data_IF_874416450151
#
_entry.id   IF_874416450151
#
_cell.length_a   1.000
_cell.length_b   1.000
_cell.length_c   1.000
_cell.angle_alpha   90.00
_cell.angle_beta   90.00
_cell.angle_gamma   90.00
#
_symmetry.space_group_name_H-M   'P 1'
#
loop_
_entity.id
_entity.type
_entity.pdbx_description
1 polymer ?
#
# COMPACT_ATOMS: atom_id res chain seq x y z
N UNK A 1 20.62 18.75 -3.01
CA UNK A 1 21.97 18.28 -2.83
C UNK A 1 21.38 17.51 -1.68
N UNK A 2 21.96 16.40 -1.24
CA UNK A 2 22.09 15.28 -0.13
C UNK A 2 22.57 16.36 0.67
N UNK A 3 22.41 16.80 2.23
CA UNK A 3 23.04 17.22 3.31
C UNK A 3 23.22 15.98 3.90
N UNK A 4 24.67 16.04 4.85
CA UNK A 4 24.95 15.31 5.15
C UNK A 4 25.22 15.24 7.00
N UNK A 5 25.01 14.88 7.37
CA UNK A 5 24.14 15.18 8.53
C UNK A 5 24.50 13.86 10.04
N UNK A 6 24.23 13.98 11.12
CA UNK A 6 24.13 13.39 12.20
C UNK A 6 23.11 13.23 13.25
N UNK A 7 22.23 12.27 13.34
CA UNK A 7 21.24 12.18 14.53
C UNK A 7 21.70 11.58 15.49
N UNK A 8 21.87 12.28 16.99
CA UNK A 8 22.71 11.99 17.85
C UNK A 8 21.89 11.67 19.46
N UNK A 9 22.58 10.85 20.00
CA UNK A 9 21.69 10.43 20.77
C UNK A 9 20.15 9.48 20.65
N UNK A 10 19.98 9.07 19.90
CA UNK A 10 18.75 8.57 19.52
C UNK A 10 18.46 7.17 20.36
N UNK A 11 17.09 7.01 20.72
CA UNK A 11 17.00 5.49 20.93
C UNK A 11 16.54 4.85 19.83
N UNK A 12 17.50 3.67 18.91
CA UNK A 12 17.51 3.03 17.66
C UNK A 12 16.42 1.65 17.74
N UNK A 13 15.42 1.72 16.92
CA UNK A 13 14.53 0.56 16.69
C UNK A 13 15.27 0.47 15.27
N UNK A 14 15.80 -0.94 15.02
CA UNK A 14 16.41 -0.66 13.45
C UNK A 14 15.41 -1.52 12.58
N UNK A 15 14.33 -1.70 12.69
CA UNK A 15 13.23 -2.28 11.90
C UNK A 15 13.47 -3.72 11.92
N UNK A 16 14.12 -5.04 12.34
CA UNK A 16 14.84 -6.39 12.14
C UNK A 16 14.19 -7.11 13.48
N UNK A 17 13.40 -6.16 14.41
CA UNK A 17 12.68 -7.10 15.59
C UNK A 17 13.07 -7.13 16.86
N UNK A 18 14.58 -6.52 16.86
CA UNK A 18 15.47 -6.72 17.98
C UNK A 18 15.61 -5.67 18.73
N UNK A 19 15.66 -5.93 20.53
CA UNK A 19 15.52 -4.64 21.13
C UNK A 19 16.31 -3.42 20.90
N UNK A 20 15.55 -2.39 20.93
CA UNK A 20 15.88 -0.84 20.57
C UNK A 20 17.12 -0.39 21.37
N UNK A 21 17.90 -0.17 20.54
CA UNK A 21 19.65 0.14 21.11
C UNK A 21 19.28 2.17 21.62
N UNK A 22 19.72 1.94 22.48
CA UNK A 22 19.75 3.26 23.07
C UNK A 22 21.42 4.15 23.09
N UNK A 23 21.09 5.52 22.94
CA UNK A 23 22.17 6.70 23.30
C UNK A 23 23.03 6.27 22.00
N UNK A 24 21.87 6.13 20.76
CA UNK A 24 23.14 5.48 18.93
C UNK A 24 23.35 7.06 18.42
N UNK A 25 24.09 6.92 17.92
CA UNK A 25 24.36 8.25 16.54
C UNK A 25 24.17 7.34 15.00
N UNK A 26 23.28 7.98 14.40
CA UNK A 26 22.39 7.56 12.90
C UNK A 26 23.46 8.76 11.70
N UNK A 27 24.68 8.34 11.62
CA UNK A 27 25.10 9.82 10.42
C UNK A 27 24.82 8.97 8.69
N UNK A 28 24.59 10.30 8.19
CA UNK A 28 23.38 10.43 6.27
C UNK A 28 24.52 10.96 5.91
N UNK A 29 25.00 10.44 4.83
CA UNK A 29 26.09 10.94 3.48
C UNK A 29 25.17 10.46 2.36
N UNK A 30 25.19 11.52 1.62
CA UNK A 30 25.10 11.45 0.18
C UNK A 30 23.36 10.49 0.26
N UNK A 31 22.51 11.10 1.16
CA UNK A 31 21.38 10.36 1.15
C UNK A 31 21.37 8.83 1.48
N UNK A 32 22.27 8.04 2.02
CA UNK A 32 22.19 7.06 2.79
C UNK A 32 22.70 7.11 4.55
N UNK A 33 22.62 5.35 4.88
CA UNK A 33 23.27 5.78 6.24
C UNK A 33 24.57 5.34 6.26
N UNK A 34 25.57 5.92 6.52
CA UNK A 34 27.07 5.76 6.15
C UNK A 34 27.88 4.84 7.74
N UNK A 35 27.08 5.75 8.34
CA UNK A 35 27.28 4.80 10.27
C UNK A 35 26.26 4.84 11.03
N UNK A 36 26.23 3.89 11.28
CA UNK A 36 25.56 3.73 13.42
C UNK A 36 26.62 2.76 14.71
N UNK A 37 26.65 4.17 15.13
CA UNK A 37 27.79 3.72 16.51
C UNK A 37 27.02 4.15 17.27
N UNK A 38 27.29 4.13 19.29
CA UNK A 38 27.04 4.44 20.23
C UNK A 38 27.36 5.94 20.06
N UNK A 39 26.81 7.10 20.85
CA UNK A 39 26.71 8.48 21.05
C UNK A 39 28.14 8.75 21.78
N UNK A 40 28.77 7.99 22.55
CA UNK A 40 29.74 7.96 23.20
C UNK A 40 31.38 7.84 22.38
N UNK A 41 31.23 7.08 21.48
CA UNK A 41 32.31 6.66 20.24
C UNK A 41 31.71 7.66 19.09
N UNK A 42 30.74 8.23 18.77
CA UNK A 42 31.11 9.58 17.94
C UNK A 42 31.76 10.82 17.92
N UNK A 43 32.46 10.99 17.32
CA UNK A 43 33.28 12.28 17.15
C UNK A 43 32.95 13.00 16.28
N UNK A 44 32.43 14.38 15.93
CA UNK A 44 31.51 15.39 15.34
C UNK A 44 32.71 15.37 14.25
N UNK A 45 33.04 15.25 12.79
CA UNK A 45 33.93 15.41 11.90
C UNK A 45 33.80 16.77 11.39
N UNK A 46 34.94 17.91 11.37
CA UNK A 46 34.56 19.35 10.65
C UNK A 46 33.68 19.12 9.62
N UNK A 47 32.57 20.11 10.24
CA UNK A 47 31.87 20.04 8.82
C UNK A 47 30.41 19.47 8.76
N UNK A 48 30.24 18.55 9.53
CA UNK A 48 28.99 17.48 9.49
C UNK A 48 28.26 18.10 10.45
N UNK A 49 27.15 18.52 9.90
CA UNK A 49 25.66 18.80 10.94
C UNK A 49 25.46 17.80 11.63
N UNK A 50 25.45 18.23 12.93
CA UNK A 50 24.85 17.48 13.99
C UNK A 50 23.37 18.08 14.75
N UNK A 51 22.15 17.08 14.48
CA UNK A 51 21.18 17.27 15.42
C UNK A 51 20.77 16.59 16.45
N UNK A 52 20.62 17.43 17.51
CA UNK A 52 20.46 16.54 19.18
C UNK A 52 19.46 16.25 18.91
N UNK A 53 18.80 14.68 18.88
CA UNK A 53 18.02 13.80 19.03
C UNK A 53 18.05 12.77 20.35
N UNK A 54 18.55 13.62 21.31
CA UNK A 54 18.12 12.99 22.72
C UNK A 54 16.89 12.51 23.11
N UNK A 55 16.92 11.88 23.98
CA UNK A 55 15.40 11.56 24.14
C UNK A 55 14.10 11.04 22.92
N UNK A 56 14.48 10.65 21.37
CA UNK A 56 13.76 10.68 20.53
C UNK A 56 14.06 9.04 19.60
N UNK A 57 13.10 8.94 19.25
CA UNK A 57 12.88 7.61 18.61
C UNK A 57 13.38 7.53 17.08
N UNK A 58 14.55 6.51 16.75
CA UNK A 58 14.23 6.61 15.47
C UNK A 58 14.24 5.22 14.76
N UNK A 59 13.22 5.24 13.82
CA UNK A 59 13.13 4.12 12.81
C UNK A 59 13.18 3.83 11.80
N UNK A 60 13.38 3.06 10.96
CA UNK A 60 13.05 3.38 9.01
C UNK A 60 11.64 4.03 8.72
N UNK A 61 11.58 4.36 7.73
CA UNK A 61 10.57 5.06 7.29
C UNK A 61 9.40 4.06 7.30
N UNK A 62 8.00 4.41 7.14
CA UNK A 62 7.62 3.42 6.80
C UNK A 62 6.75 3.42 5.26
N UNK A 63 6.56 1.82 5.30
CA UNK A 63 5.85 1.51 4.08
C UNK A 63 4.79 1.09 3.83
N UNK A 64 4.05 1.48 2.54
CA UNK A 64 2.97 0.99 2.78
C UNK A 64 2.78 -0.13 1.46
N UNK A 65 2.69 -1.68 1.66
CA UNK A 65 2.53 -2.54 0.55
C UNK A 65 1.12 -2.35 -0.43
N UNK A 66 0.22 -1.84 -0.31
CA UNK A 66 -0.94 -1.66 -0.67
C UNK A 66 -1.76 -0.57 -1.01
N UNK A 67 -1.71 0.45 -1.95
CA UNK A 67 -2.58 1.63 -1.61
C UNK A 67 -2.57 1.90 -3.14
N UNK A 68 -3.70 2.87 -3.24
CA UNK A 68 -3.80 3.45 -4.49
C UNK A 68 -3.82 5.15 -4.94
N UNK A 69 -2.87 5.57 -5.31
CA UNK A 69 -2.72 6.89 -5.07
C UNK A 69 -3.80 8.21 -6.34
N UNK A 70 -4.26 7.68 -7.18
CA UNK A 70 -5.74 8.09 -7.67
C UNK A 70 -6.84 7.68 -6.83
N UNK A 71 -6.66 8.63 -5.78
CA UNK A 71 -7.93 8.30 -5.04
C UNK A 71 -9.46 8.12 -5.29
N UNK A 72 -10.00 7.34 -4.38
CA UNK A 72 -12.22 7.65 -4.82
C UNK A 72 -11.79 6.95 -6.00
N UNK A 73 -10.73 5.82 -6.71
CA UNK A 73 -10.81 4.42 -7.82
C UNK A 73 -12.38 3.45 -7.22
N UNK A 74 -11.76 2.95 -5.87
CA UNK A 74 -12.80 1.97 -5.56
C UNK A 74 -14.27 2.47 -5.08
N UNK A 75 -14.21 3.53 -4.85
CA UNK A 75 -15.59 4.11 -4.65
C UNK A 75 -16.91 3.27 -5.39
N UNK A 76 -17.61 2.60 -4.79
CA UNK A 76 -18.82 1.99 -5.31
C UNK A 76 -19.79 2.61 -5.17
N UNK A 77 -20.01 3.98 -6.06
CA UNK A 77 -21.19 4.72 -6.14
C UNK A 77 -21.18 5.40 -7.37
N UNK A 78 -21.67 6.75 -7.14
CA UNK A 78 -21.81 7.80 -8.54
C UNK A 78 -21.05 8.41 -7.62
N UNK A 79 -20.15 9.07 -6.70
CA UNK A 79 -19.30 9.67 -6.01
C UNK A 79 -17.95 9.34 -6.93
N UNK A 80 -17.53 8.13 -7.06
CA UNK A 80 -16.59 7.67 -7.87
C UNK A 80 -16.49 8.32 -9.26
N UNK A 81 -17.91 8.18 -9.87
CA UNK A 81 -17.89 9.23 -11.51
C UNK A 81 -17.78 10.57 -11.11
N UNK A 82 -18.04 11.00 -10.60
CA UNK A 82 -17.57 12.76 -10.56
C UNK A 82 -16.27 13.05 -10.02
N UNK A 83 -15.62 12.07 -9.63
CA UNK A 83 -14.33 12.23 -8.83
C UNK A 83 -13.49 11.63 -10.27
N UNK A 84 -13.42 10.94 -10.96
CA UNK A 84 -12.71 10.73 -12.36
C UNK A 84 -12.79 11.65 -13.37
N UNK A 85 -14.42 12.46 -13.11
CA UNK A 85 -14.66 13.24 -14.41
C UNK A 85 -14.00 14.44 -13.76
N UNK A 86 -14.00 15.10 -12.95
CA UNK A 86 -13.36 16.39 -12.13
C UNK A 86 -12.23 16.52 -12.72
N UNK A 87 -11.37 15.01 -12.03
CA UNK A 87 -9.64 15.09 -12.31
C UNK A 87 -9.08 14.40 -13.32
N UNK A 88 -10.36 14.04 -14.39
CA UNK A 88 -10.03 13.83 -16.14
C UNK A 88 -8.57 15.03 -16.81
N UNK A 89 -7.60 14.18 -16.95
CA UNK A 89 -6.00 15.36 -17.50
C UNK A 89 -5.41 15.94 -16.36
N UNK A 90 -5.92 15.68 -15.19
CA UNK A 90 -5.13 15.80 -13.88
C UNK A 90 -4.18 14.90 -12.76
N UNK A 91 -5.15 13.80 -13.45
CA UNK A 91 -4.54 12.42 -12.37
C UNK A 91 -3.01 12.37 -12.07
N UNK A 92 -2.22 12.61 -13.24
CA UNK A 92 -0.89 12.78 -12.47
C UNK A 92 -0.79 13.43 -10.68
N UNK A 93 -1.21 15.10 -10.90
CA UNK A 93 -0.96 15.32 -9.75
C UNK A 93 -2.10 15.09 -8.39
N UNK A 94 -2.81 14.45 -9.14
CA UNK A 94 -3.85 13.83 -8.08
C UNK A 94 -2.71 12.70 -7.00
N UNK A 95 -2.19 12.01 -7.88
CA UNK A 95 -1.28 10.91 -7.55
C UNK A 95 0.08 11.53 -6.81
N UNK A 96 0.06 12.69 -7.27
CA UNK A 96 1.65 13.28 -6.53
C UNK A 96 0.68 13.69 -5.45
N UNK A 97 -0.50 14.08 -5.08
CA UNK A 97 -0.53 15.16 -3.93
C UNK A 97 -0.88 13.90 -2.40
N UNK A 98 -1.42 12.71 -3.45
CA UNK A 98 -1.74 11.44 -2.61
C UNK A 98 -0.11 10.67 -2.13
N UNK A 99 0.79 10.65 -2.79
CA UNK A 99 1.87 10.53 -2.26
C UNK A 99 2.47 11.63 -1.28
N UNK A 100 2.19 12.90 -1.61
CA UNK A 100 2.88 13.58 -0.54
C UNK A 100 1.53 13.75 0.80
N UNK A 101 0.45 13.01 0.74
CA UNK A 101 -0.22 13.01 2.40
C UNK A 101 0.14 11.40 2.70
N UNK A 102 1.14 10.63 2.13
CA UNK A 102 1.31 9.31 2.67
C UNK A 102 2.63 10.01 3.18
N UNK A 103 3.63 10.49 2.48
CA UNK A 103 4.98 11.03 2.99
C UNK A 103 4.85 12.25 4.29
N UNK A 104 3.91 12.85 4.45
CA UNK A 104 3.46 13.84 5.37
C UNK A 104 3.56 12.76 6.79
N UNK A 105 3.11 11.75 6.87
CA UNK A 105 2.84 10.90 8.14
C UNK A 105 4.09 10.10 7.71
N UNK A 106 5.02 10.41 7.71
CA UNK A 106 6.11 8.87 7.54
C UNK A 106 5.80 8.30 6.98
N UNK A 107 5.32 7.47 5.81
CA UNK A 107 5.23 6.63 4.93
C UNK A 107 6.36 7.06 3.50
N UNK A 108 7.37 6.84 4.09
CA UNK A 108 8.43 7.03 2.52
C UNK A 108 8.28 6.52 1.74
N UNK A 109 7.47 4.94 1.42
CA UNK A 109 7.62 4.26 0.24
C UNK A 109 6.54 3.83 0.31
N UNK A 110 5.56 3.63 -1.21
CA UNK A 110 4.44 3.18 -1.46
C UNK A 110 4.58 2.05 -2.46
N UNK A 111 3.71 0.50 -2.27
CA UNK A 111 3.28 -0.05 -3.44
C UNK A 111 2.04 0.17 -3.77
N UNK A 112 2.08 0.83 -4.90
CA UNK A 112 0.55 1.52 -5.78
C UNK A 112 0.58 -0.13 -6.77
N UNK A 113 -1.16 -0.98 -6.06
CA UNK A 113 -0.89 -2.24 -6.91
C UNK A 113 -2.13 -2.04 -7.69
N UNK A 114 -2.87 -0.80 -7.60
CA UNK A 114 -3.96 -0.42 -8.85
C UNK A 114 -4.31 1.10 -9.24
N UNK A 115 -3.85 1.57 -10.31
CA UNK A 115 -3.89 2.55 -10.66
C UNK A 115 -3.85 2.46 -12.49
N UNK A 116 -4.41 4.01 -13.05
CA UNK A 116 -3.82 4.36 -14.21
C UNK A 116 -2.58 4.11 -14.68
N UNK A 117 -2.08 3.24 -15.51
CA UNK A 117 -0.50 2.82 -15.89
C UNK A 117 0.33 4.10 -15.72
N UNK A 118 0.29 5.03 -16.51
CA UNK A 118 0.47 6.31 -17.38
C UNK A 118 0.74 7.25 -16.56
N UNK A 119 -0.42 7.50 -15.89
CA UNK A 119 -0.12 8.67 -14.88
C UNK A 119 0.29 8.07 -13.44
N UNK A 120 0.41 7.01 -13.10
CA UNK A 120 0.78 6.75 -11.99
C UNK A 120 2.57 6.49 -12.23
N UNK A 121 3.10 6.10 -13.58
CA UNK A 121 4.29 5.99 -13.87
C UNK A 121 4.91 7.51 -14.00
N UNK A 122 4.07 8.51 -14.52
CA UNK A 122 5.05 9.72 -15.09
C UNK A 122 5.30 10.58 -13.63
N UNK A 123 3.79 10.21 -12.39
CA UNK A 123 3.77 10.62 -11.22
C UNK A 123 5.29 10.62 -10.26
N UNK A 124 5.16 8.65 -10.47
CA UNK A 124 6.60 8.11 -10.01
C UNK A 124 7.71 8.67 -10.55
N UNK A 125 8.19 8.98 -12.03
CA UNK A 125 9.61 9.13 -12.44
C UNK A 125 9.55 11.10 -12.07
N UNK A 126 8.40 11.47 -11.68
CA UNK A 126 8.79 13.25 -11.18
C UNK A 126 9.23 12.86 -9.94
N UNK A 127 8.56 12.13 -8.82
CA UNK A 127 8.49 12.23 -7.15
C UNK A 127 10.72 11.75 -7.77
N UNK A 128 10.92 10.67 -8.32
CA UNK A 128 12.02 10.10 -8.32
C UNK A 128 13.25 11.13 -9.11
N UNK A 129 12.76 12.39 -9.88
CA UNK A 129 13.54 13.38 -10.55
C UNK A 129 13.60 14.18 -9.72
N UNK A 130 13.07 14.11 -8.68
CA UNK A 130 13.17 15.41 -7.58
C UNK A 130 12.57 16.77 -8.18
N UNK A 131 11.32 16.56 -9.40
CA UNK A 131 10.61 17.86 -9.92
C UNK A 131 9.27 17.51 -8.72
N UNK A 132 8.86 16.59 -8.35
CA UNK A 132 7.77 16.81 -7.20
C UNK A 132 8.57 15.95 -6.24
N UNK A 133 7.83 16.43 -4.50
CA UNK A 133 7.55 15.95 -3.60
C UNK A 133 6.74 14.74 -3.60
N UNK A 134 7.16 13.73 -2.61
CA UNK A 134 6.07 12.61 -2.53
C UNK A 134 6.95 10.96 -2.07
N UNK A 135 5.81 10.41 -1.59
CA UNK A 135 6.82 9.17 -0.56
C UNK A 135 7.04 8.14 -2.65
N UNK A 136 8.11 7.62 -2.21
CA UNK A 136 8.69 6.93 -3.07
C UNK A 136 7.48 5.59 -3.81
N UNK A 137 7.00 5.82 -4.89
CA UNK A 137 6.24 5.23 -5.97
C UNK A 137 7.13 3.87 -6.88
N UNK A 138 6.35 2.50 -6.47
CA UNK A 138 6.66 1.75 -6.98
C UNK A 138 5.04 1.15 -7.41
N UNK A 139 4.70 0.64 -9.14
CA UNK A 139 3.96 0.44 -9.42
C UNK A 139 3.50 -0.11 -9.70
N UNK A 140 2.37 -0.66 -9.97
CA UNK A 140 1.32 -2.12 -11.17
C UNK A 140 0.95 -1.64 -12.14
N UNK A 141 0.64 -0.40 -12.17
CA UNK A 141 -0.51 0.12 -13.06
C UNK A 141 -1.58 -0.68 -12.61
N UNK A 142 -2.58 -1.41 -13.64
CA UNK A 142 -3.66 -2.37 -13.71
C UNK A 142 -3.66 -3.49 -13.22
N UNK A 143 -4.71 -3.96 -12.45
CA UNK A 143 -4.65 -6.04 -12.05
C UNK A 143 -5.11 -6.61 -13.06
N UNK A 144 -4.41 -7.03 -13.84
CA UNK A 144 -4.30 -7.99 -14.73
C UNK A 144 -5.60 -8.95 -14.87
N UNK A 145 -6.20 -8.66 -15.67
CA UNK A 145 -7.36 -9.13 -15.64
C UNK A 145 -8.75 -8.67 -15.60
N UNK A 146 -8.42 -7.72 -14.84
CA UNK A 146 -9.38 -6.73 -14.18
C UNK A 146 -9.98 -5.72 -15.10
N UNK A 147 -10.77 -5.55 -15.43
CA UNK A 147 -11.19 -4.07 -16.50
C UNK A 147 -11.23 -2.78 -15.21
N UNK A 148 -11.51 -1.68 -16.17
CA UNK A 148 -11.02 -0.72 -15.50
C UNK A 148 -12.21 -0.17 -14.61
N UNK A 149 -12.43 1.12 -13.91
CA UNK A 149 -13.38 1.32 -12.60
C UNK A 149 -14.76 1.23 -13.09
N UNK A 150 -14.93 1.70 -14.38
CA UNK A 150 -16.40 1.09 -14.85
C UNK A 150 -16.80 0.08 -15.33
N UNK A 151 -16.00 -0.92 -15.08
CA UNK A 151 -16.14 -2.07 -16.17
C UNK A 151 -17.23 -2.84 -15.14
N UNK A 152 -18.33 -3.97 -15.57
CA UNK A 152 -18.63 -4.98 -15.65
C UNK A 152 -18.34 -5.68 -14.05
N UNK A 153 -17.15 -6.54 -13.75
CA UNK A 153 -16.09 -6.92 -12.63
C UNK A 153 -16.00 -5.72 -11.46
N UNK A 154 -15.80 -4.46 -11.77
CA UNK A 154 -15.85 -3.28 -10.92
C UNK A 154 -17.06 -2.49 -9.97
N UNK A 155 -17.63 -1.78 -11.33
CA UNK A 155 -18.99 -0.82 -11.04
C UNK A 155 -19.88 -0.57 -11.99
N UNK A 156 -21.02 -1.94 -12.07
CA UNK A 156 -21.82 -2.43 -13.06
C UNK A 156 -22.55 -1.16 -12.69
N UNK A 157 -23.46 -0.86 -11.69
CA UNK A 157 -24.32 -0.20 -11.52
C UNK A 157 -24.09 1.85 -11.73
N UNK A 158 -22.56 2.24 -11.26
CA UNK A 158 -22.35 3.43 -11.43
C UNK A 158 -22.25 3.35 -13.52
N UNK A 159 -21.68 2.09 -13.78
CA UNK A 159 -21.50 2.56 -15.65
C UNK A 159 -23.31 2.29 -15.98
N UNK A 160 -24.57 2.56 -15.64
CA UNK A 160 -25.57 2.47 -15.88
C UNK A 160 -25.95 3.67 -15.85
N UNK A 161 -25.07 4.57 -15.57
CA UNK A 161 -25.85 5.91 -14.65
C UNK A 161 -24.63 6.95 -15.93
N UNK A 162 -23.73 6.31 -16.63
CA UNK A 162 -23.22 7.26 -17.34
C UNK A 162 -23.04 7.38 -18.84
N UNK A 163 -22.36 8.52 -19.49
CA UNK A 163 -22.00 8.08 -20.96
C UNK A 163 -20.94 7.11 -21.07
N UNK A 164 -21.40 6.39 -21.91
CA UNK A 164 -20.57 5.06 -21.99
C UNK A 164 -19.74 5.60 -23.15
N UNK A 165 -19.22 6.73 -23.46
CA UNK A 165 -18.38 7.04 -24.71
C UNK A 165 -17.10 7.73 -23.03
N UNK A 166 -17.73 8.26 -21.99
CA UNK A 166 -16.88 8.17 -20.75
C UNK A 166 -16.35 7.09 -20.31
N UNK A 167 -17.26 6.40 -19.76
CA UNK A 167 -16.86 4.83 -19.23
C UNK A 167 -15.46 4.40 -20.11
N UNK A 168 -16.00 3.74 -20.96
CA UNK A 168 -15.11 3.52 -22.16
C UNK A 168 -14.10 3.72 -21.77
N UNK A 169 -13.23 5.39 -22.60
CA UNK A 169 -12.46 6.12 -22.41
C UNK A 169 -12.05 5.84 -20.72
N UNK A 170 -12.10 5.57 -19.52
CA UNK A 170 -12.01 5.81 -18.67
C UNK A 170 -11.06 4.43 -18.22
N UNK A 171 -12.13 3.32 -18.29
CA UNK A 171 -11.40 1.86 -18.71
C UNK A 171 -10.53 1.25 -19.32
N UNK A 172 -10.55 1.52 -20.46
CA UNK A 172 -9.34 1.77 -21.28
C UNK A 172 -8.18 1.75 -20.72
N UNK A 173 -8.19 3.53 -20.40
CA UNK A 173 -7.00 3.87 -19.28
C UNK A 173 -6.38 3.55 -18.46
N UNK A 174 -7.37 3.03 -17.53
CA UNK A 174 -7.20 1.90 -16.64
C UNK A 174 -6.66 0.65 -16.96
N UNK A 175 -7.59 -0.16 -17.93
CA UNK A 175 -6.83 -1.43 -18.12
C UNK A 175 -5.77 -1.75 -19.01
N UNK A 176 -5.04 -0.49 -19.91
CA UNK A 176 -3.45 -0.46 -20.02
C UNK A 176 -3.97 -1.70 -21.25
N UNK A 177 -4.76 -2.69 -21.56
CA UNK A 177 -4.38 -3.80 -23.08
C UNK A 177 -4.23 -4.76 -21.81
N UNK A 178 -4.26 -4.86 -20.46
CA UNK A 178 -4.57 -5.80 -19.68
C UNK A 178 -5.83 -6.18 -19.20
N UNK A 179 -6.70 -6.00 -19.32
CA UNK A 179 -8.13 -5.56 -18.92
C UNK A 179 -8.96 -7.21 -18.67
N UNK A 180 -10.32 -7.26 -18.46
CA UNK A 180 -10.91 -8.65 -18.98
C UNK A 180 -11.21 -9.29 -20.06
N UNK A 181 -10.86 -7.93 -21.30
CA UNK A 181 -10.72 -8.20 -22.66
C UNK A 181 -9.87 -9.61 -23.00
N UNK A 182 -8.22 -9.14 -21.91
CA UNK A 182 -7.36 -10.65 -22.22
C UNK A 182 -7.93 -12.28 -21.98
N UNK A 183 -9.09 -11.82 -21.08
CA UNK A 183 -9.53 -13.66 -21.20
C UNK A 183 -10.25 -14.15 -22.47
N UNK A 184 -10.40 -13.36 -23.50
CA UNK A 184 -10.98 -13.59 -24.79
C UNK A 184 -10.07 -14.07 -25.83
N UNK A 185 -9.13 -13.48 -25.67
CA UNK A 185 -7.55 -13.91 -26.51
C UNK A 185 -7.27 -15.37 -26.65
N UNK A 186 -6.63 -15.41 -27.64
CA UNK A 186 -6.01 -16.70 -27.76
C UNK A 186 -4.76 -16.84 -26.43
N UNK A 187 -4.10 -17.83 -26.28
CA UNK A 187 -2.98 -18.31 -25.85
C UNK A 187 -1.58 -17.48 -26.39
N UNK A 188 -1.33 -17.37 -27.72
CA UNK A 188 -0.31 -16.76 -27.78
C UNK A 188 -0.68 -15.23 -28.13
N UNK A 189 -1.64 -15.08 -28.59
CA UNK A 189 -1.97 -13.41 -28.12
C UNK A 189 -2.12 -12.61 -27.27
N UNK A 190 -2.84 -13.53 -26.07
CA UNK A 190 -2.60 -13.12 -24.53
C UNK A 190 -1.06 -13.08 -23.96
N UNK A 191 -0.20 -13.78 -24.34
CA UNK A 191 1.13 -14.05 -23.91
C UNK A 191 1.83 -13.01 -24.28
N UNK A 192 1.67 -12.89 -25.54
CA UNK A 192 2.48 -11.28 -26.33
C UNK A 192 1.86 -10.01 -25.58
N UNK A 193 0.38 -9.44 -25.60
CA UNK A 193 -0.12 -8.50 -24.97
C UNK A 193 0.32 -8.49 -23.41
N UNK A 194 0.44 -9.49 -22.37
CA UNK A 194 0.93 -9.36 -21.02
C UNK A 194 2.52 -9.11 -20.90
N UNK A 195 2.93 -9.57 -22.14
CA UNK A 195 4.80 -9.41 -21.35
C UNK A 195 4.64 -7.93 -22.44
N UNK A 196 3.67 -7.29 -23.18
CA UNK A 196 4.38 -6.01 -23.28
C UNK A 196 4.09 -5.50 -22.62
N UNK A 197 3.38 -5.75 -21.45
CA UNK A 197 2.77 -5.26 -20.25
C UNK A 197 3.69 -5.09 -19.56
N UNK A 198 4.48 -6.10 -18.92
CA UNK A 198 5.43 -6.38 -18.34
C UNK A 198 6.56 -5.39 -18.68
N UNK A 199 7.34 -5.31 -19.54
CA UNK A 199 8.13 -4.35 -20.50
C UNK A 199 7.68 -2.88 -20.47
N UNK A 200 6.36 -2.36 -19.86
CA UNK A 200 5.47 -1.08 -20.02
C UNK A 200 6.66 -0.33 -18.50
N UNK A 201 7.25 -1.12 -17.95
CA UNK A 201 7.65 0.04 -17.02
C UNK A 201 7.72 -0.15 -15.57
N UNK A 202 6.17 -0.59 -15.54
CA UNK A 202 5.67 -1.32 -14.21
C UNK A 202 6.84 -1.85 -13.38
N UNK A 203 6.73 -1.82 -11.72
CA UNK A 203 7.94 -2.27 -11.06
C UNK A 203 7.54 -3.75 -10.34
N UNK A 204 5.81 -3.93 -10.37
CA UNK A 204 5.37 -5.25 -10.30
C UNK A 204 4.23 -5.68 -11.33
N UNK A 205 3.85 -6.71 -10.96
CA UNK A 205 2.52 -6.98 -11.50
C UNK A 205 1.91 -7.84 -10.63
N UNK A 206 0.32 -7.29 -10.53
CA UNK A 206 -0.64 -7.63 -9.37
C UNK A 206 -1.78 -8.34 -10.87
N UNK A 207 -1.89 -9.90 -10.80
CA UNK A 207 -2.83 -10.79 -11.29
C UNK A 207 -4.07 -10.90 -10.49
N UNK A 208 -5.59 -10.92 -10.85
CA UNK A 208 -6.51 -11.19 -10.53
C UNK A 208 -6.81 -12.80 -10.74
N UNK A 209 -6.32 -13.58 -10.01
CA UNK A 209 -7.03 -14.65 -9.54
C UNK A 209 -7.95 -15.05 -9.27
N UNK A 210 -8.76 -14.31 -7.94
CA UNK A 210 -10.37 -14.20 -8.02
C UNK A 210 -10.87 -12.76 -8.63
N UNK A 211 -12.64 -13.30 -8.64
CA UNK A 211 -12.92 -11.56 -9.44
C UNK A 211 -13.49 -10.89 -8.10
N UNK A 212 -13.91 -10.45 -8.15
CA UNK A 212 -14.46 -8.96 -6.98
C UNK A 212 -15.97 -9.64 -7.12
N UNK A 213 -16.80 -9.60 -7.95
CA UNK A 213 -18.13 -9.51 -7.98
C UNK A 213 -18.76 -10.83 -8.10
N UNK A 214 -18.11 -11.77 -8.15
CA UNK A 214 -19.21 -12.78 -7.73
C UNK A 214 -19.59 -13.18 -6.58
N UNK A 215 -18.64 -13.16 -6.01
CA UNK A 215 -18.82 -12.55 -4.43
C UNK A 215 -19.51 -11.82 -3.31
N UNK A 216 -19.53 -10.78 -4.34
CA UNK A 216 -20.86 -9.87 -3.87
C UNK A 216 -21.98 -10.04 -4.07
N UNK A 217 -22.33 -10.47 -5.37
CA UNK A 217 -23.26 -10.97 -6.07
C UNK A 217 -24.02 -11.90 -5.97
N UNK A 218 -23.38 -12.84 -5.20
CA UNK A 218 -23.76 -14.42 -4.73
C UNK A 218 -23.45 -14.60 -3.38
N UNK A 219 -23.54 -13.98 -2.20
CA UNK A 219 -23.06 -14.87 -1.21
C UNK A 219 -23.25 -15.90 -0.48
N UNK A 220 -24.36 -16.24 -1.54
CA UNK A 220 -24.46 -18.13 -1.03
C UNK A 220 -23.79 -19.00 -2.32
N UNK A 221 -23.36 -18.48 -2.98
CA UNK A 221 -22.48 -19.48 -3.86
C UNK A 221 -21.15 -18.99 -3.75
N UNK A 222 -20.48 -19.63 -2.59
CA UNK A 222 -19.32 -19.09 -1.85
C UNK A 222 -17.93 -19.93 -3.16
N UNK A 223 -18.34 -20.33 -3.98
CA UNK A 223 -17.45 -20.62 -4.75
C UNK A 223 -16.64 -19.36 -6.16
N UNK A 224 -16.00 -18.47 -5.44
CA UNK A 224 -14.91 -17.67 -6.59
C UNK A 224 -14.60 -18.44 -7.92
N UNK A 225 -15.30 -17.82 -8.81
CA UNK A 225 -14.12 -18.43 -9.58
C UNK A 225 -13.50 -17.81 -10.49
N UNK A 226 -12.63 -18.62 -10.28
CA UNK A 226 -10.62 -17.87 -11.05
C UNK A 226 -10.98 -17.21 -12.45
N UNK A 227 -10.49 -15.94 -12.36
CA UNK A 227 -10.18 -15.20 -13.57
C UNK A 227 -9.93 -15.66 -14.76
N UNK A 228 -8.93 -16.52 -14.64
CA UNK A 228 -7.79 -17.08 -15.64
C UNK A 228 -8.13 -18.61 -15.21
N UNK A 229 -7.67 -19.76 -15.93
CA UNK A 229 -7.44 -20.98 -16.57
C UNK A 229 -6.22 -20.83 -15.36
N UNK A 230 -6.11 -21.78 -14.75
CA UNK A 230 -4.83 -22.09 -13.92
C UNK A 230 -3.44 -22.28 -14.63
N UNK A 231 -3.56 -22.82 -15.85
CA UNK A 231 -2.21 -22.84 -16.48
C UNK A 231 -1.92 -21.26 -17.00
N UNK A 232 -2.93 -20.73 -17.26
CA UNK A 232 -2.19 -19.15 -17.70
C UNK A 232 -2.24 -18.61 -16.67
N UNK A 233 -2.80 -18.81 -15.26
CA UNK A 233 -2.12 -18.15 -13.93
C UNK A 233 -0.51 -18.30 -13.52
N UNK A 234 -0.11 -19.81 -13.97
CA UNK A 234 1.48 -20.32 -14.03
C UNK A 234 1.87 -19.98 -15.22
N UNK A 235 1.71 -19.55 -16.61
CA UNK A 235 2.52 -18.76 -17.67
C UNK A 235 2.36 -17.37 -17.00
N UNK A 236 1.80 -16.72 -16.59
CA UNK A 236 1.85 -15.45 -16.19
C UNK A 236 2.86 -15.55 -14.80
N UNK A 237 2.66 -16.28 -13.84
CA UNK A 237 4.02 -16.06 -12.99
C UNK A 237 5.43 -16.72 -13.70
N UNK A 238 5.41 -17.38 -14.37
CA UNK A 238 7.45 -17.37 -15.15
C UNK A 238 7.32 -16.49 -16.04
N UNK A 239 6.42 -15.64 -16.88
CA UNK A 239 6.65 -14.62 -17.38
C UNK A 239 7.34 -13.56 -16.89
N UNK A 240 6.52 -12.74 -15.14
CA UNK A 240 7.13 -12.04 -14.19
C UNK A 240 8.44 -12.47 -13.72
N UNK A 241 8.23 -13.51 -13.39
CA UNK A 241 9.67 -13.76 -12.24
C UNK A 241 10.64 -13.72 -13.83
N UNK A 242 10.39 -14.41 -14.93
CA UNK A 242 11.74 -14.25 -15.33
C UNK A 242 12.08 -12.91 -16.28
N UNK A 243 11.13 -11.72 -16.05
CA UNK A 243 11.33 -10.38 -15.55
C UNK A 243 12.15 -9.40 -14.66
N UNK A 244 11.96 -10.68 -13.50
CA UNK A 244 12.88 -10.35 -12.38
C UNK A 244 11.79 -9.44 -11.31
N UNK A 245 10.31 -9.19 -11.89
CA UNK A 245 9.29 -8.27 -10.77
C UNK A 245 8.85 -9.26 -10.23
N UNK A 246 8.09 -8.37 -9.06
CA UNK A 246 7.09 -9.39 -8.06
C UNK A 246 5.74 -9.89 -8.96
N UNK A 247 4.83 -10.66 -8.35
CA UNK A 247 4.13 -11.09 -8.68
C UNK A 247 3.68 -11.52 -7.51
N UNK A 248 1.92 -9.96 -7.65
CA UNK A 248 0.79 -10.12 -6.83
C UNK A 248 -0.12 -10.68 -7.14
N UNK A 249 -0.96 -11.14 -5.97
CA UNK A 249 -2.26 -11.55 -6.34
C UNK A 249 -3.67 -11.22 -5.58
N UNK A 250 -4.19 -10.34 -6.25
CA UNK A 250 -5.77 -10.37 -5.98
C UNK A 250 -6.17 -11.82 -5.98
N UNK A 251 -7.21 -12.43 -4.64
CA UNK A 251 -7.58 -13.06 -4.02
C UNK A 251 -8.64 -12.53 -2.80
N UNK A 252 -9.81 -13.35 -2.71
CA UNK A 252 -11.22 -13.19 -2.20
C UNK A 252 -11.83 -14.41 -1.60
N UNK A 253 -11.01 -15.53 -2.11
CA UNK A 253 -11.55 -16.86 -1.65
C UNK A 253 -10.39 -17.81 -1.28
N UNK A 254 -10.53 -18.83 -0.83
CA UNK A 254 -9.86 -20.04 -0.32
C UNK A 254 -9.07 -20.52 -1.48
N UNK A 255 -9.91 -21.15 -2.43
CA UNK A 255 -9.24 -21.60 -3.58
C UNK A 255 -8.01 -21.06 -4.81
N UNK A 256 -8.43 -19.52 -4.60
CA UNK A 256 -7.78 -18.90 -5.12
C UNK A 256 -6.39 -18.34 -4.23
N UNK A 257 -6.55 -18.70 -2.63
CA UNK A 257 -5.25 -18.56 -2.28
C UNK A 257 -4.49 -19.75 -2.14
N UNK A 258 -5.26 -20.79 -2.73
CA UNK A 258 -4.36 -22.42 -2.43
C UNK A 258 -3.55 -22.37 -3.82
N UNK A 259 -4.32 -21.46 -5.09
CA UNK A 259 -3.46 -21.59 -6.34
C UNK A 259 -2.26 -20.58 -5.87
N UNK A 260 -2.88 -18.88 -5.77
CA UNK A 260 -1.45 -18.29 -5.10
C UNK A 260 -0.33 -18.44 -4.65
N UNK A 261 -0.36 -19.36 -3.69
CA UNK A 261 0.14 -20.27 -2.90
C UNK A 261 1.37 -21.77 -3.42
N UNK A 262 0.27 -21.93 -4.69
CA UNK A 262 1.29 -22.84 -5.36
C UNK A 262 2.21 -22.82 -6.06
N UNK A 263 1.37 -21.65 -6.62
CA UNK A 263 2.76 -20.73 -7.85
C UNK A 263 3.79 -19.81 -7.12
N UNK A 264 3.59 -19.84 -6.10
CA UNK A 264 4.68 -19.02 -5.26
C UNK A 264 4.71 -17.26 -5.61
N UNK A 265 3.49 -17.23 -5.65
CA UNK A 265 3.19 -15.35 -5.68
C UNK A 265 3.93 -14.78 -4.43
N UNK A 266 4.94 -13.12 -4.90
CA UNK A 266 5.49 -12.64 -3.81
C UNK A 266 4.40 -12.19 -2.76
N UNK A 267 3.35 -11.83 -3.24
CA UNK A 267 2.23 -11.14 -2.27
C UNK A 267 1.32 -11.25 -2.57
N UNK A 268 0.34 -11.62 -1.38
CA UNK A 268 -1.10 -12.28 -1.63
C UNK A 268 -1.68 -10.63 -0.82
N UNK A 269 -2.35 -10.29 -1.77
CA UNK A 269 -3.21 -8.73 -1.43
C UNK A 269 -4.76 -9.37 -0.64
N UNK A 270 -5.01 -8.72 0.32
CA UNK A 270 -6.07 -8.58 1.52
C UNK A 270 -6.65 -10.22 1.62
N UNK A 271 -5.58 -10.97 1.76
CA UNK A 271 -5.96 -12.76 1.63
C UNK A 271 -6.73 -13.46 2.90
N UNK A 272 -7.30 -11.98 4.18
CA UNK A 272 -8.02 -12.45 4.62
C UNK A 272 -9.71 -12.19 4.52
N UNK A 273 -9.80 -12.01 3.54
CA UNK A 273 -11.15 -11.97 2.96
C UNK A 273 -11.36 -12.82 1.98
N UNK A 274 -12.20 -13.57 3.36
CA UNK A 274 -12.38 -15.20 2.12
C UNK A 274 -13.96 -15.02 2.11
N UNK A 275 -14.37 -14.15 2.57
CA UNK A 275 -16.18 -14.27 2.48
C UNK A 275 -16.51 -15.39 3.79
N UNK A 276 -16.44 -15.21 4.44
CA UNK A 276 -16.47 -16.06 5.82
C UNK A 276 -16.49 -17.57 5.56
N UNK A 277 -15.18 -17.50 4.87
CA UNK A 277 -14.79 -18.87 5.68
C UNK A 277 -12.99 -18.68 6.54
N UNK A 278 -13.07 -19.52 7.03
CA UNK A 278 -11.81 -19.83 8.08
C UNK A 278 -10.96 -20.40 6.88
N UNK A 279 -9.51 -19.80 6.93
CA UNK A 279 -8.22 -20.54 5.38
C UNK A 279 -7.94 -21.82 6.62
N UNK A 280 -7.88 -22.58 6.06
CA UNK A 280 -6.87 -23.92 6.76
C UNK A 280 -5.74 -23.80 7.46
N UNK A 281 -5.79 -24.19 8.26
CA UNK A 281 -4.20 -24.17 9.00
C UNK A 281 -2.87 -24.85 7.82
N UNK A 282 -3.05 -25.77 7.11
CA UNK A 282 -1.99 -25.91 6.20
C UNK A 282 -1.87 -25.43 5.24
N UNK A 283 -3.06 -24.34 4.72
CA UNK A 283 -2.59 -23.33 3.63
C UNK A 283 -1.76 -21.86 4.64
N UNK A 284 -2.33 -21.85 6.02
CA UNK A 284 -1.59 -20.56 6.50
C UNK A 284 -0.10 -21.01 6.98
N UNK A 285 0.24 -22.13 6.59
CA UNK A 285 1.62 -22.51 7.22
C UNK A 285 2.51 -22.90 6.17
N UNK A 286 1.93 -23.03 5.08
CA UNK A 286 2.41 -22.95 3.74
C UNK A 286 3.11 -21.87 3.32
N UNK A 287 2.00 -20.78 3.21
CA UNK A 287 2.17 -19.44 3.26
C UNK A 287 3.03 -18.57 3.72
N UNK A 288 3.35 -19.35 5.16
CA UNK A 288 4.24 -18.95 6.37
C UNK A 288 5.67 -19.28 5.82
N UNK A 289 5.67 -20.54 5.94
CA UNK A 289 7.30 -21.43 5.11
C UNK A 289 7.41 -20.67 3.79
N UNK A 290 7.03 -20.69 3.21
CA UNK A 290 7.15 -20.07 1.96
C UNK A 290 7.46 -18.62 1.77
N UNK A 291 7.40 -17.56 3.00
CA UNK A 291 7.68 -16.49 3.14
C UNK A 291 6.86 -15.39 1.96
N UNK A 292 5.49 -15.91 1.98
CA UNK A 292 4.90 -14.87 1.15
C UNK A 292 4.53 -13.74 1.74
N UNK A 293 4.52 -12.68 1.75
CA UNK A 293 3.95 -11.01 1.72
C UNK A 293 2.00 -11.44 2.16
N UNK A 294 2.33 -11.27 3.47
CA UNK A 294 0.74 -11.21 3.54
C UNK A 294 -0.09 -9.96 4.02
N UNK A 295 -0.43 -9.37 3.02
CA UNK A 295 -1.18 -8.04 3.27
C UNK A 295 -2.36 -8.35 3.44
N UNK A 296 -2.42 -7.86 4.91
CA UNK A 296 -3.47 -7.55 5.59
C UNK A 296 -4.10 -6.52 5.64
N UNK A 297 -5.74 -6.26 5.54
CA UNK A 297 -6.61 -5.46 5.41
C UNK A 297 -7.54 -5.46 6.52
N UNK A 298 -7.30 -4.71 7.85
CA UNK A 298 -7.99 -5.06 8.91
C UNK A 298 -8.98 -3.75 8.83
N UNK A 299 -10.16 -4.12 9.37
CA UNK A 299 -11.33 -2.90 10.27
C UNK A 299 -11.34 -2.98 11.62
N UNK A 300 -11.08 -1.60 12.19
CA UNK A 300 -11.63 -2.14 13.93
C UNK A 300 -13.17 -2.32 14.13
N UNK A 301 -13.11 -2.89 14.94
CA UNK A 301 -14.40 -3.16 15.73
C UNK A 301 -15.16 -2.37 15.66
N UNK A 302 -15.01 -1.00 16.06
CA UNK A 302 -15.63 0.50 16.16
C UNK A 302 -16.13 1.13 14.81
N UNK A 303 -15.18 0.99 13.90
CA UNK A 303 -15.85 1.50 12.51
C UNK A 303 -16.45 0.34 11.75
N UNK A 304 -16.60 -0.97 12.46
CA UNK A 304 -17.12 -2.14 11.27
C UNK A 304 -18.79 -1.68 12.19
N UNK A 305 -18.75 -1.58 13.56
CA UNK A 305 -19.86 -1.16 13.76
C UNK A 305 -20.54 0.36 13.32
N UNK A 306 -19.70 1.17 13.21
CA UNK A 306 -20.52 2.10 12.61
C UNK A 306 -20.99 1.68 11.00
N UNK A 307 -19.93 0.94 10.00
CA UNK A 307 -20.71 1.18 8.88
C UNK A 307 -21.44 -0.22 8.87
N UNK A 308 -21.72 -0.92 9.18
CA UNK A 308 -23.01 -1.65 9.65
C UNK A 308 -24.48 -0.55 9.88
N UNK A 309 -23.96 0.08 11.23
CA UNK A 309 -25.25 1.34 11.63
C UNK A 309 -25.96 2.12 10.39
N UNK A 310 -24.38 2.67 9.23
CA UNK A 310 -25.12 3.78 8.01
C UNK A 310 -25.75 1.96 7.04
N UNK A 311 -25.74 1.12 7.08
CA UNK A 311 -25.94 0.01 5.94
C UNK A 311 -25.03 -0.22 5.14
N UNK A 312 -24.09 0.24 5.45
CA UNK A 312 -22.69 -0.68 4.31
C UNK A 312 -22.06 -1.51 5.01
N UNK A 313 -22.07 -2.63 3.94
CA UNK A 313 -21.65 -3.61 3.65
C UNK A 313 -20.15 -3.95 4.21
N UNK A 314 -19.42 -3.29 4.23
CA UNK A 314 -18.22 -3.07 4.38
C UNK A 314 -18.40 -3.52 6.15
N UNK A 315 -19.09 -3.13 6.77
CA UNK A 315 -18.72 -3.61 8.20
C UNK A 315 -18.93 -4.76 8.25
N UNK A 316 -19.41 -5.39 7.23
CA UNK A 316 -19.77 -7.04 7.37
C UNK A 316 -18.39 -7.98 7.27
N UNK A 317 -17.07 -7.25 6.75
CA UNK A 317 -16.74 -7.56 6.17
C UNK A 317 -15.57 -7.94 7.80
N UNK A 318 -15.52 -7.19 8.73
CA UNK A 318 -14.59 -7.55 9.62
C UNK A 318 -15.99 -8.68 10.33
N UNK A 319 -15.83 -9.70 9.83
CA UNK A 319 -16.18 -11.09 10.45
C UNK A 319 -15.74 -11.82 11.32
N UNK A 320 -16.32 -12.43 11.90
CA UNK A 320 -15.64 -12.99 13.55
C UNK A 320 -14.55 -14.39 12.60
N UNK A 321 -14.46 -14.90 11.26
CA UNK A 321 -13.69 -15.68 10.51
C UNK A 321 -12.71 -14.79 10.01
N UNK A 322 -13.05 -13.70 9.54
CA UNK A 322 -11.63 -12.51 8.88
C UNK A 322 -10.88 -12.51 10.26
N UNK A 323 -11.62 -11.85 11.52
CA UNK A 323 -10.48 -11.89 12.55
C UNK A 323 -9.88 -12.80 12.99
N UNK A 324 -10.30 -14.14 12.44
CA UNK A 324 -9.60 -15.79 13.04
C UNK A 324 -8.42 -16.03 11.92
N UNK A 325 -8.79 -15.56 10.31
CA UNK A 325 -8.07 -15.07 9.36
C UNK A 325 -6.36 -13.92 10.04
N UNK A 326 -6.89 -13.40 9.92
CA UNK A 326 -6.25 -12.44 10.74
C UNK A 326 -5.23 -12.75 11.75
N UNK A 327 -5.63 -13.20 12.84
CA UNK A 327 -5.21 -13.75 14.20
C UNK A 327 -4.01 -15.17 13.12
N UNK A 328 -4.37 -16.13 12.39
CA UNK A 328 -3.80 -17.43 12.85
C UNK A 328 -2.50 -16.81 11.66
N UNK A 329 -2.39 -16.02 10.47
CA UNK A 329 -1.45 -15.47 10.21
C UNK A 329 -0.23 -14.66 11.18
N UNK A 330 -0.81 -13.84 11.84
CA UNK A 330 0.00 -13.20 12.73
C UNK A 330 0.74 -14.71 14.15
N UNK A 331 0.07 -15.71 14.14
CA UNK A 331 0.20 -16.49 15.27
C UNK A 331 1.32 -17.54 14.32
N UNK A 332 0.99 -17.79 13.16
CA UNK A 332 1.84 -18.45 12.04
C UNK A 332 3.46 -17.76 12.08
N UNK A 333 3.39 -16.89 12.45
CA UNK A 333 4.79 -16.02 11.97
C UNK A 333 4.84 -15.70 10.55
N UNK A 334 3.50 -15.44 9.78
CA UNK A 334 4.03 -15.17 8.24
C UNK A 334 4.40 -14.28 8.19
N UNK A 335 4.37 -13.72 6.97
CA UNK A 335 5.39 -12.45 6.35
C UNK A 335 4.14 -11.20 6.52
N UNK A 336 3.55 -10.96 7.74
CA UNK A 336 2.45 -10.19 7.87
C UNK A 336 3.36 -8.66 7.43
N UNK A 337 2.24 -8.24 6.57
CA UNK A 337 2.56 -6.22 6.00
C UNK A 337 1.32 -5.71 6.04
N UNK A 338 1.73 -4.11 5.73
CA UNK A 338 0.69 -3.51 6.18
C UNK A 338 0.70 -3.33 4.37
N UNK A 339 -0.66 -3.05 4.39
CA UNK A 339 -1.53 -3.25 3.44
C UNK A 339 -2.65 -2.92 3.25
N UNK A 340 -2.64 -1.79 3.35
CA UNK A 340 -4.44 -0.62 3.72
C UNK A 340 -5.15 -0.25 2.99
N UNK A 341 -4.59 -0.58 1.57
CA UNK A 341 -5.90 -0.33 -0.29
C UNK A 341 -6.44 0.86 0.33
N UNK A 342 -5.86 1.99 1.26
CA UNK A 342 -6.17 3.16 1.01
C UNK A 342 -6.22 4.01 -0.68
N UNK A 343 -6.92 5.15 -0.32
CA UNK A 343 -7.23 5.70 -1.95
C UNK A 343 -8.54 4.99 -2.40
N UNK A 344 -9.41 4.18 -1.58
CA UNK A 344 -10.38 3.43 -1.94
C UNK A 344 -11.74 5.09 -2.24
N UNK A 345 -11.36 5.94 -1.17
CA UNK A 345 -12.24 7.10 -0.97
C UNK A 345 -11.41 8.98 -1.08
N UNK A 346 -11.74 9.32 -2.00
CA UNK A 346 -11.44 11.23 -1.57
C UNK A 346 -11.99 11.81 -0.77
N UNK A 347 -11.06 13.32 -0.56
CA UNK A 347 -11.45 13.73 0.61
C UNK A 347 -13.10 14.22 0.22
N UNK A 348 -13.29 14.69 -1.16
CA UNK A 348 -14.27 15.31 -1.75
C UNK A 348 -15.44 14.10 -1.37
N UNK A 349 -15.22 13.29 -1.60
CA UNK A 349 -16.39 11.90 -1.18
C UNK A 349 -16.62 11.30 0.16
N UNK A 350 -15.89 12.14 1.06
CA UNK A 350 -16.10 12.05 2.56
C UNK A 350 -16.90 12.42 3.29
N UNK A 351 -17.08 13.91 2.26
CA UNK A 351 -18.41 15.24 2.41
C UNK A 351 -19.65 14.00 2.46
N UNK A 352 -19.80 13.47 1.75
CA UNK A 352 -21.44 12.43 1.49
C UNK A 352 -21.18 11.69 2.51
N UNK A 353 -20.45 11.37 3.24
CA UNK A 353 -20.00 10.57 4.11
C UNK A 353 -20.67 11.24 5.58
N UNK A 354 -21.56 10.20 6.63
CA UNK A 354 -21.75 10.54 7.95
C UNK A 354 -20.64 11.21 8.83
N UNK A 355 -20.28 12.38 9.54
CA UNK A 355 -19.03 12.97 9.82
C UNK A 355 -18.65 11.90 11.11
N UNK A 356 -18.71 10.28 11.47
CA UNK A 356 -18.98 9.42 12.16
C UNK A 356 -17.86 8.70 11.33
N UNK A 357 -18.26 8.26 10.09
CA UNK A 357 -17.76 7.71 9.46
C UNK A 357 -16.27 8.20 9.02
N UNK A 358 -15.55 9.36 9.34
CA UNK A 358 -14.54 10.20 8.73
C UNK A 358 -13.30 9.06 9.89
N UNK A 359 -13.64 9.47 11.19
CA UNK A 359 -12.80 9.18 12.30
C UNK A 359 -12.38 7.55 12.17
N UNK A 360 -11.31 7.04 12.24
CA UNK A 360 -10.41 5.75 12.02
C UNK A 360 -10.98 5.09 10.69
N UNK A 361 -10.96 5.96 9.80
CA UNK A 361 -11.55 5.29 8.54
C UNK A 361 -10.43 4.59 8.04
N UNK A 362 -10.15 3.54 7.67
CA UNK A 362 -9.05 2.67 6.81
C UNK A 362 -8.15 2.90 5.90
N UNK A 363 -9.17 3.67 5.01
CA UNK A 363 -9.16 3.73 3.78
C UNK A 363 -8.24 5.40 3.24
N UNK A 364 -8.15 6.10 4.51
CA UNK A 364 -7.73 7.06 4.25
C UNK A 364 -6.49 7.70 4.04
N UNK A 365 -6.24 7.93 2.75
CA UNK A 365 -4.76 8.54 2.76
C UNK A 365 -3.68 8.78 3.89
N UNK A 366 -2.34 8.78 4.03
CA UNK A 366 -1.50 9.32 5.11
C UNK A 366 -1.97 8.90 6.30
N UNK A 367 -3.28 8.51 7.09
CA UNK A 367 -3.83 8.04 8.26
C UNK A 367 -3.78 6.77 8.58
N UNK A 368 -4.34 6.22 7.54
CA UNK A 368 -4.39 4.67 6.82
C UNK A 368 -3.57 3.46 7.68
N UNK A 369 -2.56 3.51 7.47
CA UNK A 369 -1.31 2.57 8.05
C UNK A 369 -1.40 2.94 10.04
N UNK A 370 -1.62 3.81 10.12
CA UNK A 370 -1.72 4.21 11.78
C UNK A 370 -3.32 3.03 12.35
N UNK A 371 -4.14 3.32 11.75
CA UNK A 371 -5.86 2.46 11.91
C UNK A 371 -5.19 1.36 11.79
N UNK A 372 -4.81 0.92 10.80
CA UNK A 372 -4.14 -0.67 10.51
C UNK A 372 -3.47 -1.07 11.50
N UNK A 373 -2.45 -0.59 11.94
CA UNK A 373 -1.82 -0.79 13.13
C UNK A 373 -2.91 -0.88 14.58
N UNK A 374 -3.38 -0.11 14.28
CA UNK A 374 -4.91 -0.04 15.95
C UNK A 374 -5.79 -1.23 15.57
N UNK A 375 -6.41 -1.70 14.97
CA UNK A 375 -6.75 -2.59 13.84
C UNK A 375 -6.13 -3.80 14.66
N UNK A 376 -4.67 -4.28 13.88
CA UNK A 376 -3.80 -5.70 14.32
C UNK A 376 -3.51 -5.74 16.09
N UNK A 377 -3.23 -4.69 16.46
CA UNK A 377 -3.16 -4.95 17.69
C UNK A 377 -3.91 -5.52 18.42
N UNK A 378 -5.41 -5.38 17.78
CA UNK A 378 -6.86 -5.84 18.82
C UNK A 378 -6.17 -7.73 18.40
N UNK A 379 -5.78 -7.86 17.51
CA UNK A 379 -5.84 -9.46 16.64
C UNK A 379 -4.58 -10.32 17.71
N UNK A 380 -3.57 -8.89 18.42
CA UNK A 380 -2.27 -9.54 19.40
C UNK A 380 -1.35 -9.06 18.51
N UNK A 381 -1.25 -8.52 17.68
CA UNK A 381 0.52 -8.15 16.77
C UNK A 381 0.71 -7.45 17.60
N UNK A 382 2.19 -7.85 18.18
CA UNK A 382 2.98 -6.38 18.55
C UNK A 382 3.64 -5.28 18.17
N UNK A 383 3.79 -4.19 19.09
CA UNK A 383 3.97 -3.27 18.44
C UNK A 383 5.11 -3.43 17.75
N UNK A 384 6.38 -4.13 18.09
CA UNK A 384 7.35 -4.23 17.25
C UNK A 384 7.12 -5.33 16.29
N UNK A 385 5.98 -6.21 16.28
CA UNK A 385 5.49 -6.88 15.14
C UNK A 385 4.69 -5.73 13.96
N UNK A 386 4.36 -5.25 14.40
CA UNK A 386 3.57 -3.52 13.94
C UNK A 386 4.83 -2.81 13.04
N UNK A 387 5.56 -2.75 13.85
CA UNK A 387 6.75 -1.38 13.11
C UNK A 387 7.39 -2.56 11.78
N UNK A 388 8.00 -4.04 12.08
CA UNK A 388 8.13 -4.45 11.45
C UNK A 388 7.23 -4.62 9.76
N UNK A 389 6.22 -4.96 9.94
CA UNK A 389 4.86 -5.02 9.10
C UNK A 389 4.76 -3.53 8.67
N UNK A 390 5.04 -2.71 8.67
CA UNK A 390 5.24 -1.14 8.23
C UNK A 390 6.55 -1.18 7.70
N UNK A 391 7.68 -1.73 7.64
CA UNK A 391 8.97 -1.34 7.32
C UNK A 391 9.53 -2.49 6.48
N UNK A 392 10.40 -3.30 7.50
CA UNK A 392 11.24 -4.98 7.25
C UNK A 392 10.28 -5.72 5.95
N UNK A 393 9.24 -6.40 6.37
CA UNK A 393 8.11 -7.31 6.17
C UNK A 393 7.90 -6.98 4.67
N UNK A 394 7.47 -5.70 4.55
CA UNK A 394 7.24 -4.66 3.26
C UNK A 394 8.37 -5.00 1.88
N UNK A 395 9.57 -4.51 2.91
CA UNK A 395 10.46 -4.56 1.55
C UNK A 395 11.13 -6.05 1.34
N UNK A 396 10.89 -6.88 1.98
CA UNK A 396 11.18 -8.25 1.91
C UNK A 396 10.52 -8.62 0.86
N UNK A 397 9.31 -9.00 0.98
CA UNK A 397 7.99 -9.32 0.39
C UNK A 397 8.03 -8.62 -0.87
N UNK A 398 8.48 -7.47 -1.71
CA UNK A 398 8.83 -6.94 -2.62
C UNK A 398 10.28 -6.58 -3.28
N UNK A 399 11.18 -7.80 -2.75
CA UNK A 399 12.50 -7.89 -3.30
C UNK A 399 13.74 -6.64 -2.90
N UNK A 400 13.10 -5.43 -1.73
CA UNK A 400 13.70 -4.46 -1.33
C UNK A 400 14.04 -4.42 -0.44
N UNK A 401 14.50 -5.16 0.26
CA UNK A 401 15.24 -5.11 1.57
C UNK A 401 16.79 -5.00 1.93
N UNK A 402 17.41 -4.57 0.64
CA UNK A 402 18.76 -4.45 0.50
C UNK A 402 18.80 -2.94 0.27
N UNK A 403 17.98 -2.16 0.33
CA UNK A 403 17.79 -0.53 -0.32
C UNK A 403 16.91 -0.28 1.22
N UNK A 404 15.74 -0.75 1.79
CA UNK A 404 15.05 0.11 2.18
C UNK A 404 14.63 -0.64 3.47
N UNK A 405 13.77 -0.34 4.29
CA UNK A 405 12.97 -1.16 5.51
C UNK A 405 13.78 -1.68 7.02
N UNK A 406 15.08 -0.87 6.76
CA UNK A 406 15.89 -1.27 7.73
C UNK A 406 16.22 0.05 8.07
N UNK A 407 17.23 0.21 9.11
CA UNK A 407 18.04 1.09 9.41
C UNK A 407 19.38 0.21 10.02
N UNK A 408 20.12 0.60 8.68
CA UNK A 408 21.65 -0.22 8.19
C UNK A 408 22.14 0.61 7.75
N UNK A 409 23.34 0.21 7.79
CA UNK A 409 24.50 0.86 7.07
C UNK A 409 24.35 0.51 5.10
N UNK A 410 24.82 1.63 4.65
CA UNK A 410 24.55 1.25 3.03
C UNK A 410 22.96 1.85 2.67
N UNK A 411 22.24 1.16 3.26
CA UNK A 411 20.92 1.82 2.98
C UNK A 411 20.08 3.14 2.97
N UNK A 412 18.98 3.52 2.16
CA UNK A 412 18.97 5.03 2.34
C UNK A 412 18.57 5.25 2.95
N UNK A 413 18.66 6.82 3.50
CA UNK A 413 18.16 7.68 4.48
C UNK A 413 16.66 8.05 4.98
N UNK A 414 15.80 6.22 4.57
CA UNK A 414 14.59 6.95 4.81
C UNK A 414 14.46 6.56 6.06
N UNK A 415 13.97 7.95 7.15
CA UNK A 415 13.77 7.43 8.85
C UNK A 415 12.57 8.32 8.81
N UNK A 416 12.22 8.08 10.04
CA UNK A 416 10.97 8.33 11.09
C UNK A 416 11.39 8.91 12.40
N UNK A 417 11.75 9.56 12.81
CA UNK A 417 12.02 10.35 14.32
C UNK A 417 10.87 10.75 14.94
N UNK A 418 10.34 9.92 16.16
CA UNK A 418 9.60 9.72 17.15
C UNK A 418 10.06 10.87 18.27
N UNK A 419 8.68 11.77 19.14
CA UNK A 419 8.99 12.32 20.39
C UNK A 419 8.92 11.12 21.39
N UNK A 420 8.18 10.13 20.85
CA UNK A 420 7.60 9.28 22.31
C UNK A 420 7.43 7.94 21.54
N UNK A 421 7.86 6.83 23.15
CA UNK A 421 8.51 5.43 22.77
C UNK A 421 7.22 4.57 21.97
N UNK A 422 7.29 4.36 20.89
CA UNK A 422 6.29 3.50 20.71
C UNK A 422 6.20 2.13 21.07
N UNK A 423 6.98 1.70 21.63
CA UNK A 423 6.92 0.26 22.43
C UNK A 423 6.11 -0.02 23.82
N UNK A 424 6.12 1.74 24.43
CA UNK A 424 5.29 1.62 25.52
C UNK A 424 3.83 1.80 24.90
N UNK A 425 3.47 2.35 23.69
CA UNK A 425 2.26 2.73 23.27
C UNK A 425 2.42 2.65 21.56
N UNK A 426 1.32 2.48 20.96
CA UNK A 426 1.59 1.99 19.56
C UNK A 426 1.22 3.43 18.72
N UNK A 427 0.23 4.11 19.43
CA UNK A 427 -0.21 5.23 19.16
C UNK A 427 0.65 6.67 18.64
N UNK A 428 1.75 6.21 19.48
CA UNK A 428 3.31 6.96 19.80
C UNK A 428 4.04 6.82 18.33
N UNK A 429 3.70 6.12 17.47
CA UNK A 429 4.07 6.05 16.18
C UNK A 429 3.52 7.07 15.37
N UNK A 430 2.58 7.82 15.33
CA UNK A 430 2.11 9.15 15.06
C UNK A 430 2.99 10.12 15.46
N UNK A 431 3.37 9.89 16.38
CA UNK A 431 3.97 11.44 17.19
C UNK A 431 5.16 11.57 16.45
N UNK A 432 5.23 11.46 15.33
CA UNK A 432 6.25 12.28 13.98
C UNK A 432 6.84 13.49 14.50
N UNK A 433 8.39 13.37 15.53
CA UNK A 433 9.47 14.89 15.48
C UNK A 433 9.83 15.21 13.91
N UNK A 434 10.30 14.13 13.26
CA UNK A 434 10.84 14.45 11.70
C UNK A 434 10.71 13.64 10.69
N UNK A 435 10.81 13.62 9.82
CA UNK A 435 10.57 12.83 8.42
C UNK A 435 11.87 12.86 7.56
N UNK A 436 12.57 11.96 7.77
CA UNK A 436 13.87 12.14 5.81
C UNK A 436 13.70 10.90 4.91
N UNK A 437 13.53 11.71 4.45
CA UNK A 437 13.40 10.51 2.67
C UNK A 437 14.58 10.70 2.05
N UNK A 438 15.48 9.73 1.87
CA UNK A 438 16.73 9.88 1.04
C UNK A 438 17.84 10.60 1.79
N UNK A 439 17.71 11.06 3.31
CA UNK A 439 18.71 12.31 4.11
C UNK A 439 18.20 13.41 3.68
N UNK A 440 17.18 13.66 3.26
CA UNK A 440 16.65 15.09 2.77
C UNK A 440 15.43 15.01 3.77
N UNK A 441 15.48 15.75 4.92
CA UNK A 441 14.38 16.38 5.64
C UNK A 441 13.18 16.95 4.83
N UNK A 442 12.13 16.22 5.07
CA UNK A 442 10.79 16.63 4.87
C UNK A 442 9.86 17.48 5.75
N UNK A 443 9.33 18.60 4.46
CA UNK A 443 8.89 19.96 5.50
C UNK A 443 7.37 19.52 4.87
N UNK A 444 6.63 18.86 6.61
CA UNK A 444 5.46 18.21 6.32
C UNK A 444 4.14 19.29 6.69
N UNK A 445 4.99 20.50 7.16
CA UNK A 445 3.73 21.51 7.17
C UNK A 445 3.08 22.44 5.90
N UNK A 446 4.54 21.94 4.88
CA UNK A 446 3.71 22.54 3.20
C UNK A 446 3.52 21.31 2.21
N UNK A 447 3.02 20.26 3.01
CA UNK A 447 2.77 19.17 2.52
C UNK A 447 1.07 18.78 2.92
N UNK A 448 -0.20 18.82 1.55
CA UNK A 448 0.58 19.03 0.27
C UNK A 448 0.39 20.15 -0.40
N UNK A 449 1.45 19.95 -1.38
CA UNK A 449 1.64 21.47 -2.47
C UNK A 449 1.92 20.95 -3.64
N UNK A 450 0.80 21.44 -4.85
CA UNK A 450 -0.16 22.30 -4.69
C UNK A 450 -1.20 20.92 -4.17
N UNK A 451 -1.99 21.51 -3.69
CA UNK A 451 -3.02 20.91 -2.90
C UNK A 451 -4.49 20.95 -4.39
N UNK A 452 -4.83 19.49 -4.11
CA UNK A 452 -5.99 19.21 -5.87
C UNK A 452 -6.98 18.44 -5.28
N UNK A 453 -7.01 17.38 -4.22
CA UNK A 453 -8.01 16.84 -3.98
C UNK A 453 -8.46 17.00 -2.57
N UNK A 454 -7.72 17.56 -1.92
CA UNK A 454 -7.67 18.39 -0.06
C UNK A 454 -8.40 20.31 -0.06
N UNK A 455 -8.13 20.60 -2.21
CA UNK A 455 -8.81 21.80 -1.93
C UNK A 455 -10.13 22.25 -2.03
N UNK A 456 -10.43 23.06 -1.11
CA UNK A 456 -11.94 23.29 -1.13
C UNK A 456 -12.73 22.85 -2.31
N UNK A 457 -13.74 22.58 -2.86
CA UNK A 457 -14.58 21.97 -3.56
C UNK A 457 -15.40 23.40 -4.77
N UNK A 458 -14.57 23.08 -5.67
CA UNK A 458 -14.44 24.51 -7.07
C UNK A 458 -13.65 25.37 -6.86
N UNK A 459 -12.19 24.96 -6.46
CA UNK A 459 -11.09 25.58 -6.73
C UNK A 459 -10.55 25.30 -7.77
N UNK A 460 -10.32 25.76 -8.64
CA UNK A 460 -9.39 25.69 -10.36
C UNK A 460 -8.09 24.76 -9.95
N UNK A 461 -8.11 23.33 -10.78
CA UNK A 461 -7.28 22.58 -10.22
C UNK A 461 -5.50 23.76 -11.10
N UNK A 462 -4.51 23.69 -10.27
CA UNK A 462 -3.34 24.36 -10.57
C UNK A 462 -3.44 23.65 -12.30
N UNK A 463 -2.30 24.42 -13.04
CA UNK A 463 -2.15 24.63 -14.48
C UNK A 463 -0.88 23.28 -14.48
#
# INVERSE_FOLDING_TARGET
MHDSFALVGVTLIDGRGGPAAENMTVVVESGRISRIVPAAQFDAEAGLRTIDAAGKWLLPGYINGNIHLLDGIMMMGVGGVEYLARYEGSYVKVIEEGAQLTLRNGVTTVFDTWDARDPVLEARNRINSGASVGSRIFAAGNIVGMGGPFSPDFNYNARQSISPTFANRIDDLFAAGVGADLTLLQEKEFRARFRDYIQSGVDMVKIAISDHLTAHLNPVALRTYHTFPEKWVRMMEEDVHAAGLPLLSHTLAVPALELAAEIDVDVMIHPTWTFNQVIPEELVQMIATKRIGVGIQPITDDYSGRLLAHGNFFGAMNSAEHQKNERNFIESGANVMVATDAGCTSHDILADLGEDLHEDRPWTLGADHFTWVKALRTRGLSTMGAIQAMTHNVAEAYGKLDVIGTVEEGKLADLVLLNSDPLVDSENLSDIAAIFKEGVAVDRESLPSPEVVTAPTGTPIPS
#
